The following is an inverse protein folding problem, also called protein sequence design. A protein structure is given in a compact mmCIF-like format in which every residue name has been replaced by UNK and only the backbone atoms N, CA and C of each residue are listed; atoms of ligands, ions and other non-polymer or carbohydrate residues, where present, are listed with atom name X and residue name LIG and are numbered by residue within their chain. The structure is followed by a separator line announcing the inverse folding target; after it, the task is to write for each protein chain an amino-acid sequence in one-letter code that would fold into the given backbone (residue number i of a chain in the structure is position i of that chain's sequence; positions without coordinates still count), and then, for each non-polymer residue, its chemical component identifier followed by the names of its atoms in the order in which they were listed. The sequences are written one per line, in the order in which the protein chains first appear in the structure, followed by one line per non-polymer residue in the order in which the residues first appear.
data_IF_949319454637
#
_entry.id   IF_949319454637
#
_cell.length_a   1.000
_cell.length_b   1.000
_cell.length_c   1.000
_cell.angle_alpha   90.00
_cell.angle_beta   90.00
_cell.angle_gamma   90.00
#
_symmetry.space_group_name_H-M   'P 1'
#
loop_
_entity.id
_entity.type
_entity.pdbx_description
1 polymer ?
#
# COMPACT_ATOMS: atom_id res chain seq x y z
N UNK A 1 -21.67 -6.14 -9.26
CA UNK A 1 -21.88 -7.01 -9.61
C UNK A 1 -21.10 -7.65 -10.73
N UNK A 2 -20.13 -7.15 -11.06
CA UNK A 2 -18.82 -7.90 -12.00
C UNK A 2 -17.88 -8.79 -11.34
N UNK A 3 -17.86 -8.17 -10.61
CA UNK A 3 -16.49 -8.52 -9.46
C UNK A 3 -16.90 -10.04 -8.79
N UNK A 4 -18.26 -9.92 -8.40
CA UNK A 4 -19.02 -11.30 -7.75
C UNK A 4 -19.30 -12.17 -9.14
N UNK A 5 -19.58 -11.53 -10.15
CA UNK A 5 -19.99 -12.81 -11.59
C UNK A 5 -18.57 -13.21 -11.47
N UNK A 6 -17.59 -12.15 -11.82
CA UNK A 6 -15.93 -12.82 -12.45
C UNK A 6 -15.49 -13.69 -11.40
N UNK A 7 -15.85 -13.67 -9.66
CA UNK A 7 -15.70 -14.86 -8.72
C UNK A 7 -15.72 -16.05 -8.99
N UNK A 8 -17.38 -16.13 -9.49
CA UNK A 8 -18.27 -17.18 -9.84
C UNK A 8 -18.17 -17.83 -11.19
N UNK A 9 -17.38 -16.78 -12.31
CA UNK A 9 -16.70 -17.81 -13.15
C UNK A 9 -15.78 -18.42 -13.46
N UNK A 10 -14.85 -18.71 -11.92
CA UNK A 10 -13.43 -19.78 -11.87
C UNK A 10 -12.69 -18.68 -12.92
N UNK A 11 -12.73 -18.01 -13.45
CA UNK A 11 -11.45 -17.23 -14.64
C UNK A 11 -11.03 -16.19 -13.90
N UNK A 12 -11.55 -15.55 -12.98
CA UNK A 12 -11.12 -14.66 -12.12
C UNK A 12 -10.60 -15.35 -10.23
N UNK A 13 -9.28 -15.69 -10.45
CA UNK A 13 -8.82 -15.98 -8.93
C UNK A 13 -8.20 -15.39 -8.41
N UNK A 14 -8.13 -14.28 -8.10
CA UNK A 14 -7.45 -13.33 -7.31
C UNK A 14 -6.17 -14.00 -5.86
N UNK A 15 -5.21 -14.11 -6.59
CA UNK A 15 -3.71 -14.18 -5.50
C UNK A 15 -4.34 -13.53 -3.75
N UNK A 16 -4.83 -14.28 -2.81
CA UNK A 16 -4.74 -13.77 -1.43
C UNK A 16 -3.91 -14.01 -1.11
N UNK A 17 -3.05 -12.49 -0.38
CA UNK A 17 -1.99 -12.64 0.75
C UNK A 17 -2.82 -12.12 2.40
N UNK A 18 -3.03 -13.35 2.93
CA UNK A 18 -3.72 -12.83 3.62
C UNK A 18 -2.15 -12.77 5.13
N UNK A 19 -2.33 -11.58 6.08
CA UNK A 19 -1.90 -10.76 6.82
C UNK A 19 -2.67 -11.90 8.21
N UNK A 20 -1.95 -12.52 9.23
CA UNK A 20 -1.82 -12.96 10.26
C UNK A 20 -1.85 -11.77 11.63
N UNK A 21 -3.26 -11.22 11.85
CA UNK A 21 -2.61 -10.66 13.42
C UNK A 21 -1.58 -11.01 14.22
N UNK A 22 -0.41 -10.12 14.62
CA UNK A 22 0.25 -10.18 14.99
C UNK A 22 0.69 -11.30 16.75
N UNK A 23 -0.89 -10.19 17.22
CA UNK A 23 -1.22 -11.46 18.44
C UNK A 23 -1.66 -12.68 18.32
N UNK A 24 -1.93 -12.75 17.13
CA UNK A 24 -2.29 -14.61 16.85
C UNK A 24 -1.27 -15.46 15.97
N UNK A 25 -0.30 -14.48 15.67
CA UNK A 25 1.07 -15.31 14.86
C UNK A 25 1.36 -16.64 15.42
N UNK A 26 1.48 -16.88 16.69
CA UNK A 26 2.23 -18.41 17.16
C UNK A 26 0.84 -19.35 16.54
N UNK A 27 -0.46 -19.19 16.67
CA UNK A 27 -1.60 -20.19 16.30
C UNK A 27 -1.05 -20.51 14.59
N UNK A 28 -0.36 -19.68 13.44
CA UNK A 28 -0.49 -19.87 12.29
C UNK A 28 1.26 -20.78 12.43
N UNK A 29 2.03 -19.95 13.45
CA UNK A 29 3.18 -21.05 13.64
C UNK A 29 3.00 -22.42 13.98
N UNK A 30 2.39 -23.06 14.87
CA UNK A 30 1.86 -24.03 15.54
C UNK A 30 1.21 -24.71 14.53
N UNK A 31 0.66 -24.66 13.53
CA UNK A 31 -0.09 -25.11 12.31
C UNK A 31 0.80 -25.04 11.31
N UNK A 32 2.06 -24.49 11.52
CA UNK A 32 2.99 -25.05 10.09
C UNK A 32 2.88 -24.02 9.25
N UNK A 33 2.01 -22.88 9.18
CA UNK A 33 1.83 -22.09 8.17
C UNK A 33 2.97 -20.72 8.37
N UNK A 34 4.68 -20.52 8.53
CA UNK A 34 4.70 -19.63 7.88
C UNK A 34 4.81 -18.48 7.11
N UNK A 35 5.73 -17.76 6.98
CA UNK A 35 5.76 -16.67 6.09
C UNK A 35 6.31 -17.10 4.35
N UNK A 36 4.98 -16.41 3.95
CA UNK A 36 5.06 -17.31 2.18
C UNK A 36 4.22 -18.58 2.46
N UNK A 37 3.90 -19.59 3.51
CA UNK A 37 3.09 -20.48 3.09
C UNK A 37 1.81 -20.87 2.32
N UNK A 38 1.67 -21.42 1.60
CA UNK A 38 0.48 -22.10 0.71
C UNK A 38 0.69 -21.48 -0.98
N UNK A 39 0.17 -21.12 -1.73
CA UNK A 39 0.49 -21.03 -3.64
C UNK A 39 0.02 -19.95 -3.83
N UNK A 40 -0.05 -19.50 -5.23
CA UNK A 40 -0.28 -18.15 -5.75
C UNK A 40 -1.55 -17.74 -5.90
N UNK A 41 -2.65 -18.63 -5.29
CA UNK A 41 -4.14 -18.36 -5.41
C UNK A 41 -4.11 -17.74 -3.97
N UNK A 42 -3.65 -18.21 -2.86
CA UNK A 42 -3.90 -18.40 -1.34
C UNK A 42 -2.19 -18.39 -0.75
N UNK A 43 -1.91 -17.01 0.06
CA UNK A 43 -0.76 -17.49 0.38
C UNK A 43 -0.71 -16.54 2.00
N UNK A 44 0.33 -17.00 2.84
CA UNK A 44 0.70 -16.08 4.21
C UNK A 44 1.46 -15.12 4.07
N UNK A 45 1.27 -13.64 4.93
CA UNK A 45 2.38 -12.50 4.49
C UNK A 45 2.65 -12.35 5.57
N UNK A 46 2.82 -10.72 5.83
CA UNK A 46 3.42 -10.42 6.86
C UNK A 46 2.37 -10.53 8.38
N UNK A 47 2.92 -10.12 9.35
CA UNK A 47 2.31 -10.22 10.69
C UNK A 47 1.64 -8.73 10.58
N UNK A 48 0.68 -8.23 10.88
CA UNK A 48 -0.64 -7.32 10.54
C UNK A 48 -0.43 -6.55 12.40
N UNK A 49 -0.14 -5.65 12.53
CA UNK A 49 -0.14 -4.56 13.49
C UNK A 49 -1.30 -3.62 12.90
N UNK A 50 -2.09 -3.28 14.24
CA UNK A 50 -2.90 -1.92 13.60
C UNK A 50 -2.59 -0.98 15.30
N UNK A 51 -2.51 0.36 14.91
CA UNK A 51 -2.32 1.35 15.75
C UNK A 51 -2.98 2.12 15.80
N UNK A 52 -3.69 2.49 16.38
CA UNK A 52 -4.75 3.60 16.78
C UNK A 52 -5.34 4.40 18.40
N UNK A 53 -5.31 5.54 17.62
CA UNK A 53 -5.32 6.22 19.02
C UNK A 53 -6.99 6.70 19.29
N UNK A 54 -7.62 6.14 18.97
CA UNK A 54 -8.97 6.14 19.12
C UNK A 54 -9.66 6.06 20.86
N UNK A 55 -8.79 5.39 21.82
CA UNK A 55 -9.20 5.44 23.27
C UNK A 55 -8.72 6.78 23.80
N UNK A 56 -8.03 7.97 23.02
CA UNK A 56 -7.27 8.64 23.56
C UNK A 56 -5.62 8.53 23.75
N UNK A 57 -5.58 7.44 23.81
CA UNK A 57 -3.54 7.15 24.25
C UNK A 57 -3.31 5.55 22.51
N UNK A 58 -2.42 5.49 22.54
CA UNK A 58 -1.98 4.69 21.34
C UNK A 58 -1.88 3.24 21.86
N UNK A 59 -2.76 2.46 21.02
CA UNK A 59 -3.03 1.23 21.43
C UNK A 59 -2.59 0.29 19.89
N UNK A 60 -1.43 -0.90 19.91
CA UNK A 60 -1.19 -1.20 21.38
C UNK A 60 -0.41 0.21 21.80
N UNK A 61 0.57 -0.04 23.20
CA UNK A 61 1.69 1.06 23.71
C UNK A 61 2.85 0.75 22.80
N UNK A 62 3.47 1.56 23.10
CA UNK A 62 4.70 1.84 22.17
C UNK A 62 5.74 0.02 22.84
N UNK A 63 5.51 -0.27 24.32
CA UNK A 63 5.80 -1.43 24.89
C UNK A 63 5.66 -3.16 24.08
N UNK A 64 3.96 -3.00 23.97
CA UNK A 64 3.34 -3.55 23.38
C UNK A 64 3.63 -4.29 22.01
N UNK A 65 4.00 -3.07 20.80
CA UNK A 65 4.47 -2.89 19.92
C UNK A 65 5.81 -3.69 19.77
N UNK A 66 6.68 -2.89 20.46
CA UNK A 66 7.68 -3.50 20.44
C UNK A 66 8.07 -5.09 20.40
N UNK A 67 7.27 -5.59 21.43
CA UNK A 67 6.99 -7.00 22.01
C UNK A 67 6.44 -7.95 20.76
N UNK A 68 5.39 -7.21 20.19
CA UNK A 68 4.82 -7.71 18.81
C UNK A 68 5.67 -7.95 17.83
N UNK A 69 6.49 -6.98 17.86
CA UNK A 69 7.44 -6.82 16.29
C UNK A 69 8.52 -7.96 17.19
N UNK A 70 9.23 -7.82 18.41
CA UNK A 70 10.00 -8.78 18.06
C UNK A 70 9.86 -10.18 18.00
N UNK A 71 8.51 -10.95 18.67
CA UNK A 71 7.59 -11.97 18.32
C UNK A 71 7.63 -11.89 17.03
N UNK A 72 6.97 -11.31 16.25
CA UNK A 72 7.47 -11.85 14.58
C UNK A 72 8.45 -11.70 14.14
N UNK A 73 9.43 -11.26 14.33
CA UNK A 73 10.90 -11.40 13.74
C UNK A 73 11.56 -12.50 14.38
N UNK A 74 10.99 -13.15 15.50
CA UNK A 74 11.74 -14.15 16.22
C UNK A 74 11.24 -15.61 15.25
N UNK A 75 10.11 -15.19 14.33
CA UNK A 75 9.68 -16.33 13.98
C UNK A 75 10.13 -16.16 12.12
N UNK A 76 11.10 -15.16 11.93
CA UNK A 76 11.45 -14.67 10.14
C UNK A 76 9.66 -14.01 9.86
N UNK A 77 8.68 -13.61 10.39
CA UNK A 77 7.71 -12.78 9.93
C UNK A 77 8.29 -10.83 9.62
N UNK A 78 7.69 -10.69 8.47
CA UNK A 78 7.86 -9.11 8.87
C UNK A 78 6.80 -8.60 9.11
N UNK A 79 6.71 -6.91 9.51
CA UNK A 79 5.27 -6.35 10.22
C UNK A 79 4.93 -6.29 8.91
N UNK A 80 3.50 -5.89 9.00
CA UNK A 80 2.48 -4.77 8.31
C UNK A 80 2.33 -3.93 9.05
N UNK A 81 2.78 -2.51 9.75
CA UNK A 81 1.72 -1.28 10.98
C UNK A 81 1.46 -0.44 10.02
N UNK A 82 0.10 -0.27 10.61
CA UNK A 82 -0.84 0.08 10.46
C UNK A 82 -0.87 1.39 11.23
N UNK A 83 -0.40 2.60 10.29
CA UNK A 83 -0.04 3.82 11.23
C UNK A 83 -0.74 5.29 10.26
N UNK A 84 -1.86 5.27 10.85
CA UNK A 84 -2.77 6.79 10.05
C UNK A 84 -2.09 8.16 10.81
N UNK A 85 -2.17 8.51 11.69
CA UNK A 85 -1.98 9.54 12.69
C UNK A 85 -0.35 9.71 12.68
N UNK A 86 0.03 10.85 13.09
CA UNK A 86 1.53 11.21 13.34
C UNK A 86 2.58 10.34 14.34
N UNK A 87 1.53 10.39 15.45
CA UNK A 87 1.87 9.87 16.98
C UNK A 87 2.15 8.29 16.71
N UNK A 88 1.22 8.01 15.83
CA UNK A 88 1.20 6.37 15.26
C UNK A 88 2.58 5.84 14.44
N UNK A 89 2.60 6.85 13.33
CA UNK A 89 4.02 6.68 12.74
C UNK A 89 5.22 6.72 13.16
N UNK A 90 5.46 7.82 14.67
CA UNK A 90 6.87 8.09 15.04
C UNK A 90 6.48 6.39 15.64
N UNK A 91 5.80 6.09 16.29
CA UNK A 91 6.20 4.97 17.78
C UNK A 91 6.30 3.77 16.62
N UNK A 92 5.45 3.55 15.15
CA UNK A 92 6.06 2.41 14.64
C UNK A 92 7.58 2.85 13.94
N UNK A 93 7.89 4.36 14.04
CA UNK A 93 9.52 4.01 13.66
C UNK A 93 10.33 4.21 14.44
N UNK A 94 9.75 4.59 15.79
CA UNK A 94 10.94 4.08 16.92
C UNK A 94 10.76 2.56 17.44
N UNK A 95 10.09 2.01 17.33
CA UNK A 95 9.78 0.45 17.04
C UNK A 95 10.70 -0.46 16.23
N UNK A 96 10.31 0.09 15.08
CA UNK A 96 11.28 -0.39 14.22
C UNK A 96 12.66 -0.28 14.05
N UNK A 97 13.09 0.89 14.83
CA UNK A 97 14.20 1.35 14.73
C UNK A 97 15.06 0.92 15.79
N UNK A 98 14.16 0.39 16.44
CA UNK A 98 14.93 -0.89 18.05
C UNK A 98 14.59 -2.33 17.67
N UNK A 99 14.11 -2.77 16.48
CA UNK A 99 14.03 -4.47 16.56
C UNK A 99 14.85 -4.86 16.04
N UNK A 100 15.55 -6.30 16.36
CA UNK A 100 16.21 -7.11 16.20
C UNK A 100 15.87 -7.05 14.12
N UNK A 101 16.77 -6.82 13.51
CA UNK A 101 16.50 -7.07 11.92
C UNK A 101 16.01 -8.69 11.49
N UNK A 102 15.08 -9.09 10.88
CA UNK A 102 15.26 -10.24 10.30
C UNK A 102 16.68 -10.94 9.56
N UNK A 103 16.59 -11.94 9.64
CA UNK A 103 17.90 -12.79 9.15
C UNK A 103 18.19 -12.95 7.46
N UNK A 104 16.71 -12.92 6.76
CA UNK A 104 16.09 -13.11 5.95
C UNK A 104 16.16 -11.94 5.45
N UNK A 105 16.69 -11.48 4.46
CA UNK A 105 15.94 -9.76 3.74
C UNK A 105 15.03 -10.20 1.59
N UNK A 106 14.41 -11.74 2.55
CA UNK A 106 14.07 -11.97 0.83
C UNK A 106 12.70 -10.67 1.09
N UNK A 107 12.14 -10.35 2.10
CA UNK A 107 10.69 -9.46 2.58
C UNK A 107 11.38 -8.37 3.83
N UNK A 108 10.57 -7.32 3.57
CA UNK A 108 10.97 -6.00 4.13
C UNK A 108 10.10 -6.10 5.36
N UNK A 109 9.72 -5.00 6.29
CA UNK A 109 8.98 -4.59 6.92
C UNK A 109 8.06 -3.27 6.35
N UNK A 110 6.66 -3.12 6.35
CA UNK A 110 6.22 -1.84 6.25
C UNK A 110 5.27 -1.64 6.46
N UNK A 111 5.33 -0.06 6.53
CA UNK A 111 4.10 0.98 6.60
C UNK A 111 3.02 1.52 6.12
N UNK A 112 1.74 0.60 6.40
CA UNK A 112 0.61 0.85 5.92
C UNK A 112 0.11 2.62 6.27
N UNK A 113 -0.57 2.73 5.13
CA UNK A 113 -0.95 4.13 5.02
C UNK A 113 -0.01 5.55 5.10
N UNK A 114 0.58 5.64 6.48
CA UNK A 114 1.34 6.72 6.35
C UNK A 114 0.68 7.99 6.07
N UNK A 115 -0.50 8.06 6.45
CA UNK A 115 -1.77 9.22 5.96
C UNK A 115 -1.01 10.43 6.88
N UNK A 116 0.10 10.99 7.80
CA UNK A 116 0.30 11.81 8.33
C UNK A 116 1.89 11.40 8.19
N UNK A 117 2.53 12.01 7.56
CA UNK A 117 3.97 12.27 8.24
C UNK A 117 4.72 13.23 7.97
N UNK A 118 5.25 13.83 9.54
CA UNK A 118 5.97 15.06 9.63
C UNK A 118 7.07 15.24 8.54
N UNK A 119 8.06 16.21 8.87
CA UNK A 119 9.31 16.03 8.10
C UNK A 119 10.39 15.05 8.65
N UNK A 120 10.05 15.46 10.06
CA UNK A 120 11.19 14.94 11.01
C UNK A 120 11.08 13.14 10.73
N UNK A 121 10.63 12.88 9.98
CA UNK A 121 9.94 10.85 10.17
C UNK A 121 10.78 10.44 8.71
N UNK A 122 10.62 11.54 7.46
CA UNK A 122 10.95 11.24 6.75
C UNK A 122 12.44 10.35 6.38
N UNK A 123 13.51 10.90 7.03
CA UNK A 123 14.65 10.30 6.79
C UNK A 123 15.05 8.98 7.82
N UNK A 124 14.23 8.87 9.15
CA UNK A 124 14.03 7.76 9.59
C UNK A 124 13.42 6.79 8.69
N UNK A 125 12.19 6.82 8.27
CA UNK A 125 11.80 6.11 7.35
C UNK A 125 12.49 5.36 6.37
N UNK A 126 13.40 6.42 5.42
CA UNK A 126 14.11 6.02 4.50
C UNK A 126 15.09 4.99 5.24
N UNK A 127 15.74 5.32 6.23
CA UNK A 127 17.13 4.09 7.01
C UNK A 127 16.61 3.16 7.22
N UNK A 128 15.51 2.75 7.45
CA UNK A 128 14.98 1.62 8.07
C UNK A 128 14.92 0.71 6.24
N UNK A 129 14.67 1.24 6.14
CA UNK A 129 14.49 0.14 4.45
C UNK A 129 13.15 -0.56 3.81
N UNK A 130 12.04 -0.18 4.89
CA UNK A 130 10.83 -0.55 4.53
C UNK A 130 10.00 0.28 3.65
N UNK A 131 8.84 -0.48 2.83
CA UNK A 131 8.36 -0.01 2.08
C UNK A 131 7.05 0.57 2.27
N UNK A 132 6.51 1.90 1.97
CA UNK A 132 5.05 2.00 2.18
C UNK A 132 3.98 2.40 1.01
N UNK A 133 3.14 1.34 1.94
CA UNK A 133 1.65 1.39 1.37
C UNK A 133 0.97 2.16 1.56
N UNK A 134 0.81 3.01 0.52
CA UNK A 134 -0.17 4.05 0.75
C UNK A 134 -1.79 4.09 0.33
N UNK A 135 -2.76 5.26 0.54
CA UNK A 135 -4.15 4.96 0.07
C UNK A 135 -4.08 6.22 -0.68
N UNK A 136 -4.16 6.77 -1.77
CA UNK A 136 -3.97 7.99 -2.26
C UNK A 136 -5.71 8.65 -3.00
N UNK A 137 -6.56 7.10 -3.42
CA UNK A 137 -7.84 7.35 -3.07
C UNK A 137 -8.62 8.10 -2.05
N UNK A 138 -8.04 8.40 -1.05
CA UNK A 138 -8.50 8.99 0.48
C UNK A 138 -8.48 10.06 0.35
N UNK A 139 -7.85 10.92 -0.47
CA UNK A 139 -7.91 11.99 -1.10
C UNK A 139 -8.92 12.70 -1.59
N UNK A 140 -9.32 11.73 -2.71
CA UNK A 140 -10.80 12.12 -3.21
C UNK A 140 -11.16 12.09 -2.18
N UNK A 141 -11.80 10.86 -1.87
CA UNK A 141 -13.25 10.61 -0.92
C UNK A 141 -13.71 11.21 0.74
N UNK A 142 -12.23 11.60 1.09
CA UNK A 142 -11.98 12.27 2.21
C UNK A 142 -11.43 13.42 2.41
N UNK A 143 -10.72 14.43 1.43
CA UNK A 143 -10.00 15.23 1.46
C UNK A 143 -10.80 16.43 1.58
N UNK A 144 -11.97 16.68 1.07
CA UNK A 144 -12.77 18.03 1.99
C UNK A 144 -12.67 17.96 3.25
N UNK A 145 -13.19 16.65 3.88
CA UNK A 145 -13.00 16.46 5.29
C UNK A 145 -11.94 16.47 6.00
N UNK A 146 -10.83 16.25 5.30
CA UNK A 146 -9.30 16.44 5.94
C UNK A 146 -9.14 17.56 6.03
N UNK A 147 -9.16 18.77 4.95
CA UNK A 147 -9.58 20.13 5.15
C UNK A 147 -9.96 21.28 6.54
N UNK A 148 -11.52 20.01 6.85
CA UNK A 148 -12.04 20.62 7.25
C UNK A 148 -11.68 20.39 9.14
N UNK A 149 -11.44 19.11 9.33
CA UNK A 149 -11.13 18.77 10.21
C UNK A 149 -9.81 18.49 10.91
N UNK A 150 -8.69 17.94 9.77
CA UNK A 150 -6.94 18.13 10.30
C UNK A 150 -6.55 19.24 10.39
N UNK A 151 -6.03 19.65 11.50
CA UNK A 151 -4.96 21.06 11.70
C UNK A 151 -4.33 21.43 10.81
N UNK A 152 -4.47 22.83 10.41
CA UNK A 152 -3.65 23.49 9.49
C UNK A 152 -2.55 23.29 9.19
N UNK A 153 -1.98 23.30 9.96
CA UNK A 153 -0.21 22.80 10.58
C UNK A 153 -0.03 21.03 9.92
N UNK A 154 -1.04 20.13 10.04
CA UNK A 154 -0.54 19.02 9.68
C UNK A 154 -1.11 18.81 8.51
N UNK A 155 -2.08 19.30 7.75
CA UNK A 155 -2.38 19.32 5.94
C UNK A 155 -1.23 19.01 5.09
N UNK A 156 -0.18 19.49 5.32
CA UNK A 156 1.09 19.05 4.67
C UNK A 156 1.69 17.96 4.92
N UNK A 157 1.39 17.40 5.89
CA UNK A 157 1.66 16.06 6.04
C UNK A 157 0.77 14.95 5.71
N UNK A 158 -0.34 15.50 4.94
CA UNK A 158 -1.51 13.87 4.41
C UNK A 158 -0.69 13.33 3.34
N UNK A 159 -0.72 12.17 2.91
CA UNK A 159 -0.20 11.62 2.11
C UNK A 159 1.09 11.40 1.43
N UNK A 160 2.28 12.08 1.78
CA UNK A 160 3.27 12.66 1.17
C UNK A 160 4.22 11.88 0.46
N UNK A 161 3.12 11.32 -0.97
CA UNK A 161 3.96 10.21 -1.50
C UNK A 161 5.29 10.76 -2.73
N UNK A 162 5.41 12.14 -2.90
CA UNK A 162 6.36 12.63 -3.26
C UNK A 162 7.14 13.02 -2.63
N UNK A 163 7.02 13.17 -1.73
CA UNK A 163 8.20 13.26 -0.41
C UNK A 163 8.62 12.19 0.06
N UNK A 164 8.01 10.66 -0.30
CA UNK A 164 8.79 9.36 0.37
C UNK A 164 9.58 9.25 -0.50
N UNK A 165 8.80 9.22 -2.38
CA UNK A 165 9.46 8.72 -3.04
C UNK A 165 10.90 9.54 -3.36
N UNK A 166 10.66 10.54 -2.81
CA UNK A 166 12.66 11.46 -3.30
C UNK A 166 12.93 11.30 -2.36
N UNK A 167 12.86 10.85 -1.30
CA UNK A 167 13.83 10.53 0.23
C UNK A 167 14.02 8.59 -0.07
N UNK A 168 13.91 8.62 -0.90
CA UNK A 168 14.23 6.91 -1.61
C UNK A 168 13.37 5.74 -1.05
N UNK A 169 12.57 6.06 -0.58
CA UNK A 169 11.33 5.06 0.50
C UNK A 169 10.30 4.49 -0.85
N UNK A 170 10.46 2.71 -0.81
CA UNK A 170 9.71 2.31 -1.56
C UNK A 170 8.46 2.69 -1.28
N UNK A 171 7.87 2.91 -2.16
CA UNK A 171 5.97 3.73 -1.87
C UNK A 171 5.12 2.53 -3.00
N UNK A 172 4.16 1.59 -2.31
CA UNK A 172 3.23 1.08 -3.28
C UNK A 172 1.54 1.96 -2.64
N UNK A 173 0.77 1.85 -3.57
CA UNK A 173 -0.45 2.47 -3.47
C UNK A 173 -1.16 0.87 -3.66
N UNK A 174 -2.16 1.06 -2.52
CA UNK A 174 -3.58 0.21 -2.02
C UNK A 174 -4.95 0.80 -2.16
N UNK A 175 -5.93 0.16 -2.13
CA UNK A 175 -7.13 0.68 -2.16
C UNK A 175 -7.92 0.84 -0.65
N UNK A 176 -7.54 -0.02 -0.02
CA UNK A 176 -8.09 0.01 1.51
C UNK A 176 -9.28 -0.78 1.22
N UNK A 177 -9.84 -1.82 0.39
CA UNK A 177 -11.15 -2.34 0.36
C UNK A 177 -11.20 -3.16 0.93
N UNK A 178 -12.27 -3.44 1.70
CA UNK A 178 -13.62 -2.41 0.89
C UNK A 178 -13.76 -1.05 1.58
N UNK A 179 -12.83 -0.72 2.07
CA UNK A 179 -13.06 1.17 2.97
C UNK A 179 -13.09 1.83 2.16
N UNK A 180 -12.64 1.65 0.88
CA UNK A 180 -12.62 2.12 -0.72
C UNK A 180 -12.90 1.27 -1.69
N UNK A 181 -13.36 1.65 -2.82
CA UNK A 181 -13.54 1.04 -4.16
C UNK A 181 -12.54 0.46 -4.53
N UNK A 182 -12.00 -0.33 -4.63
CA UNK A 182 -10.82 -1.21 -5.80
C UNK A 182 -10.32 -1.05 -6.71
N UNK A 183 -11.26 0.09 -7.39
CA UNK A 183 -10.92 0.58 -8.61
C UNK A 183 -9.58 1.34 -8.69
N UNK A 184 -8.97 1.17 -9.08
CA UNK A 184 -7.30 2.15 -8.97
C UNK A 184 -7.75 3.83 -9.56
N UNK A 185 -8.68 4.03 -10.61
CA UNK A 185 -8.77 5.25 -11.24
C UNK A 185 -8.92 6.41 -10.22
N UNK A 186 -9.63 5.94 -8.75
CA UNK A 186 -9.28 6.86 -7.80
C UNK A 186 -8.29 7.35 -7.32
N UNK A 187 -7.31 6.44 -7.11
CA UNK A 187 -6.20 6.50 -6.83
C UNK A 187 -4.84 7.36 -7.54
N UNK A 188 -5.09 6.46 -8.88
CA UNK A 188 -4.21 7.23 -9.47
C UNK A 188 -4.38 8.94 -10.12
N UNK A 189 -5.42 9.16 -9.93
CA UNK A 189 -6.86 10.33 -10.26
C UNK A 189 -5.70 11.29 -8.80
N UNK A 190 -6.08 11.06 -7.66
CA UNK A 190 -5.86 11.36 -6.64
C UNK A 190 -4.28 11.63 -6.46
N UNK A 191 -3.34 11.07 -7.02
CA UNK A 191 -2.17 10.78 -6.45
C UNK A 191 -1.60 12.20 -8.03
N UNK A 192 -2.10 12.09 -8.99
CA UNK A 192 -1.66 12.76 -10.06
C UNK A 192 -2.23 14.53 -9.59
N UNK A 193 -3.61 14.68 -9.35
CA UNK A 193 -4.30 16.26 -9.25
C UNK A 193 -4.42 16.56 -7.59
N UNK A 194 -4.11 15.89 -6.68
CA UNK A 194 -4.37 16.35 -5.49
C UNK A 194 -5.68 16.25 -4.91
N UNK A 195 -6.72 16.37 -5.65
CA UNK A 195 -7.81 16.90 -5.47
C UNK A 195 -9.11 15.93 -4.72
N UNK A 196 -10.03 16.41 -3.65
CA UNK A 196 -10.80 16.10 -3.15
C UNK A 196 -12.28 15.77 -4.61
N UNK A 197 -13.28 14.77 -3.75
CA UNK A 197 -14.43 15.19 -4.36
C UNK A 197 -15.33 16.58 -4.89
N UNK A 198 -14.93 17.23 -3.46
CA UNK A 198 -15.47 18.60 -3.75
C UNK A 198 -15.24 19.68 -4.89
N UNK A 199 -13.60 19.03 -5.20
CA UNK A 199 -12.54 19.87 -6.28
C UNK A 199 -11.71 20.30 -5.42
N UNK A 200 -11.44 20.71 -4.07
CA UNK A 200 -10.68 21.14 -3.36
C UNK A 200 -9.47 20.68 -3.52
N UNK A 201 -8.29 21.25 -3.49
CA UNK A 201 -6.80 20.92 -3.62
C UNK A 201 -6.24 20.50 -2.22
N UNK A 202 -5.63 19.40 -1.82
CA UNK A 202 -4.68 18.58 -0.85
C UNK A 202 -3.63 18.78 -0.77
N UNK A 203 -2.55 19.61 -0.10
CA UNK A 203 -1.18 19.34 -0.33
C UNK A 203 -0.50 19.41 -1.55
N UNK A 204 -0.66 20.09 -2.95
CA UNK A 204 -0.21 20.30 -3.95
C UNK A 204 0.62 20.03 -4.50
N UNK A 205 1.79 20.02 -3.31
CA UNK A 205 3.37 19.52 -3.70
C UNK A 205 3.73 18.49 -3.99
N UNK A 206 2.72 17.62 -3.08
CA UNK A 206 3.06 15.99 -3.09
C UNK A 206 2.44 15.18 -4.54
N UNK A 207 1.91 15.93 -5.79
CA UNK A 207 1.87 15.46 -6.94
C UNK A 207 2.93 15.15 -7.58
N UNK A 208 1.95 13.80 -7.86
CA UNK A 208 3.03 12.74 -9.03
C UNK A 208 2.51 13.10 -10.54
N UNK A 209 3.77 13.03 -11.12
CA UNK A 209 3.79 12.57 -12.71
C UNK A 209 2.73 11.04 -12.52
N UNK A 210 2.27 10.82 -14.37
CA UNK A 210 1.23 9.88 -14.31
C UNK A 210 2.11 8.40 -13.97
N UNK A 211 3.35 8.68 -14.80
CA UNK A 211 4.51 7.59 -14.95
C UNK A 211 4.40 7.13 -13.35
N UNK A 212 4.57 8.01 -12.49
CA UNK A 212 4.94 7.94 -10.80
C UNK A 212 4.01 6.96 -10.63
N UNK A 213 2.37 7.53 -10.50
CA UNK A 213 1.34 7.11 -9.59
C UNK A 213 1.12 5.51 -10.70
N UNK A 214 1.40 5.45 -11.78
CA UNK A 214 1.35 4.15 -12.48
C UNK A 214 2.13 3.21 -11.84
N UNK A 215 3.50 3.98 -11.60
CA UNK A 215 4.33 2.88 -10.71
C UNK A 215 3.75 2.04 -9.38
N UNK A 216 3.78 3.26 -8.50
CA UNK A 216 3.38 2.80 -7.40
C UNK A 216 2.07 1.51 -7.22
N UNK A 217 1.17 1.74 -7.97
CA UNK A 217 -0.05 1.38 -8.29
C UNK A 217 0.30 -0.14 -8.62
N UNK A 218 1.53 -0.49 -9.35
CA UNK A 218 1.50 -1.23 -10.07
C UNK A 218 3.11 -2.29 -9.37
N UNK A 219 3.99 -1.42 -8.32
CA UNK A 219 4.97 -2.08 -7.84
C UNK A 219 4.35 -3.65 -6.60
N UNK A 220 4.85 -4.49 -6.77
CA UNK A 220 4.54 -5.15 -5.67
C UNK A 220 5.05 -5.04 -4.52
N UNK A 221 4.12 -4.52 -3.78
CA UNK A 221 4.38 -4.60 -1.86
C UNK A 221 5.97 -5.11 -0.99
N UNK A 222 6.09 -6.72 -1.38
CA UNK A 222 6.99 -7.46 -0.74
C UNK A 222 7.96 -7.47 -1.16
N UNK A 223 8.70 -6.67 -2.37
CA UNK A 223 10.22 -6.64 -2.87
C UNK A 223 10.57 -7.45 -4.11
N UNK A 224 9.65 -8.27 -4.05
CA UNK A 224 9.54 -9.29 -5.56
C UNK A 224 9.03 -9.18 -6.78
N UNK A 225 9.69 -7.90 -7.73
CA UNK A 225 9.77 -8.48 -9.48
C UNK A 225 8.79 -7.78 -9.95
N UNK A 226 8.78 -5.89 -10.00
CA UNK A 226 8.13 -5.40 -11.27
C UNK A 226 8.60 -3.99 -10.98
N UNK A 227 9.63 -3.85 -10.93
CA UNK A 227 10.11 -2.34 -10.65
C UNK A 227 10.58 -1.28 -12.05
N UNK A 228 9.80 -1.71 -13.29
CA UNK A 228 9.56 -1.18 -14.44
C UNK A 228 8.26 -1.50 -15.04
N UNK A 229 7.23 -0.74 -15.03
CA UNK A 229 6.17 -0.77 -16.12
C UNK A 229 6.35 -1.73 -17.49
N UNK A 230 7.31 -0.70 -17.46
CA UNK A 230 7.80 -1.20 -19.30
C UNK A 230 8.37 -2.09 -19.64
N UNK A 231 9.08 -2.56 -18.49
CA UNK A 231 10.14 -3.96 -18.86
C UNK A 231 9.17 -5.09 -18.90
N UNK A 232 9.09 -5.89 -20.61
CA UNK A 232 8.85 -7.27 -20.26
C UNK A 232 10.28 -8.35 -19.94
N UNK A 233 11.60 -7.49 -19.48
CA UNK A 233 12.36 -8.70 -18.72
C UNK A 233 13.58 -8.02 -18.13
N UNK A 234 13.31 -8.33 -17.50
CA UNK A 234 14.45 -7.73 -15.67
C UNK A 234 15.44 -9.23 -15.13
N UNK A 235 16.67 -8.80 -15.63
CA UNK A 235 17.92 -9.85 -15.60
C UNK A 235 17.16 -11.11 -16.11
N UNK A 236 16.63 -11.13 -17.18
CA UNK A 236 16.90 -12.77 -17.42
C UNK A 236 15.78 -13.55 -17.31
N UNK A 237 14.80 -13.00 -16.52
CA UNK A 237 13.44 -13.41 -16.07
C UNK A 237 12.05 -13.01 -16.29
N UNK A 238 11.83 -13.74 -17.47
CA UNK A 238 10.24 -14.02 -17.42
C UNK A 238 9.57 -13.11 -16.52
N UNK A 239 8.76 -11.91 -16.64
CA UNK A 239 7.75 -11.12 -16.05
C UNK A 239 6.88 -11.94 -16.54
N UNK A 240 5.40 -12.82 -16.05
CA UNK A 240 4.07 -12.89 -15.95
C UNK A 240 3.50 -12.05 -16.87
N UNK A 241 2.99 -12.01 -18.46
CA UNK A 241 2.10 -10.90 -18.58
C UNK A 241 0.83 -11.09 -18.30
N UNK A 242 1.15 -9.72 -17.05
CA UNK A 242 -0.41 -9.56 -16.40
C UNK A 242 -0.48 -8.33 -16.84
N UNK A 243 -1.67 -7.94 -17.73
CA UNK A 243 -1.71 -6.74 -18.57
C UNK A 243 -2.80 -6.50 -18.19
N UNK A 244 -3.18 -5.01 -18.18
CA UNK A 244 -4.69 -4.17 -18.44
C UNK A 244 -4.83 -3.44 -19.51
N UNK A 245 -5.68 -3.94 -20.51
CA UNK A 245 -5.98 -2.95 -21.52
C UNK A 245 -6.94 -1.95 -20.81
N UNK A 246 -6.89 -0.37 -20.80
CA UNK A 246 -7.82 0.44 -20.77
C UNK A 246 -8.49 0.77 -22.32
N UNK A 247 -9.87 1.38 -22.03
CA UNK A 247 -10.74 1.62 -23.20
C UNK A 247 -10.26 3.06 -23.91
N UNK A 248 -9.06 3.87 -23.23
CA UNK A 248 -8.54 5.04 -23.44
C UNK A 248 -7.45 5.19 -22.82
N UNK A 249 -6.40 5.83 -23.50
CA UNK A 249 -4.82 6.42 -22.53
C UNK A 249 -5.62 7.05 -21.51
N UNK A 250 -4.69 7.02 -21.03
CA UNK A 250 -4.30 7.76 -19.46
C UNK A 250 -3.46 9.25 -19.78
N UNK A 251 -4.12 10.30 -19.22
CA UNK A 251 -3.83 11.69 -19.47
C UNK A 251 -3.75 12.25 -18.15
N UNK A 252 -2.86 12.94 -17.56
CA UNK A 252 -2.30 13.51 -17.10
C UNK A 252 -2.71 15.14 -17.21
N UNK A 253 -2.37 15.83 -18.33
CA UNK A 253 -2.99 17.00 -18.76
C UNK A 253 -4.32 17.20 -18.78
N UNK A 254 -5.54 15.97 -19.21
CA UNK A 254 -6.94 15.32 -18.90
C UNK A 254 -6.97 14.55 -17.45
N UNK A 255 -6.87 15.17 -16.51
CA UNK A 255 -7.32 14.28 -15.65
C UNK A 255 -8.75 13.42 -14.91
N UNK A 256 -9.37 14.40 -15.23
CA UNK A 256 -11.02 14.14 -15.57
C UNK A 256 -11.36 12.90 -16.02
N UNK A 257 -10.60 12.54 -17.24
CA UNK A 257 -10.86 10.78 -18.16
C UNK A 257 -9.95 10.19 -17.76
N UNK A 258 -8.99 10.41 -16.41
CA UNK A 258 -8.75 8.98 -15.83
C UNK A 258 -10.11 8.31 -14.93
N UNK A 259 -10.64 9.51 -13.97
CA UNK A 259 -11.88 8.66 -13.86
C UNK A 259 -13.13 7.67 -14.48
N UNK A 260 -13.06 8.25 -15.45
CA UNK A 260 -13.44 7.62 -16.70
C UNK A 260 -13.26 6.38 -17.47
N UNK A 261 -11.98 6.11 -16.98
CA UNK A 261 -11.56 5.32 -17.79
C UNK A 261 -11.80 4.02 -17.17
N UNK A 262 -11.76 2.64 -18.26
CA UNK A 262 -12.15 1.53 -17.76
C UNK A 262 -11.42 0.50 -18.57
N UNK A 263 -11.67 -0.75 -17.76
CA UNK A 263 -10.95 -1.69 -18.18
C UNK A 263 -11.38 -2.45 -19.30
N UNK A 264 -10.75 -2.65 -20.22
CA UNK A 264 -11.82 -3.14 -21.92
C UNK A 264 -11.36 -4.53 -21.72
N UNK A 265 -9.89 -5.32 -21.03
CA UNK A 265 -9.33 -6.23 -21.04
C UNK A 265 -8.62 -6.79 -20.03
N UNK A 266 -8.34 -7.71 -19.29
CA UNK A 266 -7.31 -8.46 -18.36
C UNK A 266 -7.30 -9.42 -18.48
N UNK A 267 -5.12 -9.29 -18.96
CA UNK A 267 -4.62 -10.62 -19.68
C UNK A 267 -3.67 -11.16 -18.10
N UNK A 268 -4.05 -12.39 -17.45
CA UNK A 268 -3.49 -12.82 -16.30
C UNK A 268 -2.56 -13.89 -16.82
N UNK A 269 -1.11 -13.98 -16.82
CA UNK A 269 -0.25 -14.99 -17.19
C UNK A 269 -0.08 -15.06 -18.89
N UNK A 270 -0.73 -14.24 -19.59
CA UNK A 270 -0.94 -14.25 -20.88
C UNK A 270 -2.15 -14.75 -21.41
N UNK A 271 -3.56 -15.19 -20.53
CA UNK A 271 -4.64 -15.78 -20.81
C UNK A 271 -5.23 -14.86 -20.46
N UNK A 272 -6.39 -14.46 -21.35
CA UNK A 272 -7.51 -13.00 -21.11
C UNK A 272 -8.67 -13.86 -20.17
N UNK A 273 -8.87 -13.31 -18.91
CA UNK A 273 -9.78 -13.18 -17.28
C UNK A 273 -10.31 -12.65 -17.59
N UNK A 274 -10.49 -11.19 -18.21
CA UNK A 274 -11.95 -10.44 -18.56
C UNK A 274 -11.79 -9.91 -19.97
N UNK A 275 -12.56 -9.44 -20.51
CA UNK A 275 -13.51 -8.69 -21.49
C UNK A 275 -14.59 -7.95 -21.40
N UNK A 276 -14.86 -6.40 -21.48
CA UNK A 276 -16.22 -6.03 -21.35
C UNK A 276 -16.95 -5.70 -22.19
#
# INVERSE_FOLDING_TARGET
ETFKKMQQSGHFLPGVTMMAAAKYLYQFVDEGLGMGAGNELCSVGHAKITLTLSSGRLSPSENELSELISKAHSQQFPVAIHAVEAEALKAAVNALESATPLTTRTRTDRIEHCSECPDALLPRIARLGVTVVTNPGFLYLSGDRYLAETKKDRVPWLYRMRSLIEAGIPVAAGSDAPVTDPNPMTGIYSAVTRRSQGGNEVNTEERLGLEQALTMHSRPVDGKGRENLRARQVDDKFIPADLVLMDRPLNENEPEEILKTKVAMTIRGGEVVYEA
#
